data_IF_956256716767
#
_entry.id   IF_956256716767
#
_cell.length_a   1.000
_cell.length_b   1.000
_cell.length_c   1.000
_cell.angle_alpha   90.00
_cell.angle_beta   90.00
_cell.angle_gamma   90.00
#
_symmetry.space_group_name_H-M   'P 1'
#
loop_
_entity.id
_entity.type
_entity.pdbx_description
1 polymer ?
#
# COMPACT_ATOMS: atom_id res chain seq x y z
N UNK A 1 0.45 -6.90 -32.54
CA UNK A 1 0.69 -7.36 -31.26
C UNK A 1 0.91 -8.38 -30.69
N UNK A 2 1.99 -8.94 -30.07
CA UNK A 2 2.72 -9.87 -29.72
C UNK A 2 2.07 -10.54 -28.86
N UNK A 3 1.55 -11.82 -29.02
CA UNK A 3 1.01 -12.89 -28.31
C UNK A 3 1.57 -13.56 -27.26
N UNK A 4 0.66 -13.04 -26.10
CA UNK A 4 1.34 -13.69 -24.84
C UNK A 4 0.63 -14.60 -24.35
N UNK A 5 2.07 -15.37 -23.95
CA UNK A 5 2.23 -16.79 -24.24
C UNK A 5 1.80 -17.16 -22.47
N UNK A 6 2.39 -16.59 -21.26
CA UNK A 6 1.50 -16.56 -20.10
C UNK A 6 1.28 -15.22 -19.16
N UNK A 7 0.36 -15.74 -17.98
CA UNK A 7 0.88 -14.81 -17.02
C UNK A 7 0.84 -15.30 -16.12
N UNK A 8 1.97 -14.62 -14.93
CA UNK A 8 2.37 -15.24 -13.97
C UNK A 8 2.11 -14.87 -12.70
N UNK A 9 1.88 -14.84 -11.75
CA UNK A 9 1.25 -14.26 -10.29
C UNK A 9 2.24 -14.94 -9.21
N UNK A 10 3.06 -13.95 -8.67
CA UNK A 10 4.32 -14.40 -7.76
C UNK A 10 3.88 -13.05 -6.45
N UNK A 11 3.53 -14.39 -5.34
CA UNK A 11 3.09 -13.61 -4.19
C UNK A 11 1.93 -12.73 -3.83
N UNK A 12 1.37 -13.24 -4.74
CA UNK A 12 -0.18 -12.73 -4.66
C UNK A 12 -1.13 -12.61 -3.79
N UNK A 13 -1.66 -11.83 -2.91
CA UNK A 13 -2.08 -11.25 -1.60
C UNK A 13 -3.71 -10.60 -1.60
N UNK A 14 -4.54 -11.32 -0.99
CA UNK A 14 -5.92 -10.79 -1.32
C UNK A 14 -6.19 -11.24 0.37
N UNK A 15 -6.92 -9.73 0.53
CA UNK A 15 -7.08 -9.48 2.09
C UNK A 15 -8.42 -9.34 2.14
N UNK A 16 -9.60 -10.08 2.24
CA UNK A 16 -11.43 -9.68 2.47
C UNK A 16 -11.59 -10.21 3.36
N UNK A 17 -12.73 -8.84 3.66
CA UNK A 17 -14.17 -9.01 4.99
C UNK A 17 -14.65 -10.23 4.68
N UNK A 18 -15.59 -10.43 5.59
CA UNK A 18 -16.49 -11.08 5.49
C UNK A 18 -17.63 -10.72 4.16
N UNK A 19 -18.04 -9.53 4.27
CA UNK A 19 -18.61 -9.21 3.12
C UNK A 19 -18.08 -9.15 1.79
N UNK A 20 -16.74 -8.31 1.83
CA UNK A 20 -15.63 -8.58 0.59
C UNK A 20 -15.78 -10.35 0.10
N UNK A 21 -15.71 -11.19 0.82
CA UNK A 21 -15.68 -12.82 0.60
C UNK A 21 -17.10 -12.82 -0.03
N UNK A 22 -17.92 -12.75 -0.04
CA UNK A 22 -19.10 -12.72 -0.53
C UNK A 22 -18.89 -12.11 -1.95
N UNK A 23 -19.08 -10.67 -1.87
CA UNK A 23 -18.96 -10.15 -3.11
C UNK A 23 -17.77 -10.97 -4.38
N UNK A 24 -16.56 -11.48 -3.70
CA UNK A 24 -15.29 -11.86 -4.59
C UNK A 24 -15.77 -12.94 -4.94
N UNK A 25 -16.77 -14.09 -4.73
CA UNK A 25 -17.74 -14.87 -5.49
C UNK A 25 -17.97 -14.56 -6.36
N UNK A 26 -19.14 -13.84 -5.93
CA UNK A 26 -19.95 -13.21 -6.99
C UNK A 26 -19.42 -12.53 -8.09
N UNK A 27 -18.33 -11.98 -7.95
CA UNK A 27 -17.33 -11.34 -8.86
C UNK A 27 -16.91 -11.67 -9.85
N UNK A 28 -16.86 -13.33 -9.49
CA UNK A 28 -16.44 -14.37 -10.87
C UNK A 28 -17.61 -15.30 -11.13
N UNK A 29 -19.17 -15.04 -10.80
CA UNK A 29 -20.16 -15.72 -11.17
C UNK A 29 -20.58 -14.06 -12.84
N UNK A 30 -19.93 -12.99 -12.52
CA UNK A 30 -20.25 -12.07 -13.32
C UNK A 30 -19.59 -12.22 -14.43
N UNK A 31 -18.24 -12.71 -14.39
CA UNK A 31 -16.98 -12.70 -15.11
C UNK A 31 -17.13 -13.79 -15.73
N UNK A 32 -18.09 -14.69 -15.20
CA UNK A 32 -18.76 -16.05 -16.05
C UNK A 32 -17.51 -17.28 -16.00
N UNK A 33 -17.03 -17.22 -15.33
CA UNK A 33 -15.97 -17.90 -14.68
C UNK A 33 -16.25 -19.61 -13.82
N UNK A 34 -16.56 -20.48 -14.31
CA UNK A 34 -16.94 -21.43 -13.76
C UNK A 34 -16.02 -21.78 -12.37
N UNK A 35 -16.33 -21.54 -11.08
CA UNK A 35 -15.79 -21.27 -9.45
C UNK A 35 -16.83 -23.02 -8.77
N UNK A 36 -15.55 -23.36 -8.07
CA UNK A 36 -16.69 -23.78 -7.08
C UNK A 36 -15.90 -23.66 -5.41
N UNK A 37 -16.62 -23.12 -4.95
CA UNK A 37 -16.14 -23.21 -3.26
C UNK A 37 -16.54 -23.83 -2.26
N UNK A 38 -15.86 -24.35 -1.45
CA UNK A 38 -15.88 -25.33 -0.46
C UNK A 38 -15.05 -24.14 0.99
N UNK A 39 -16.22 -24.34 2.09
CA UNK A 39 -15.87 -24.46 3.69
C UNK A 39 -15.38 -25.61 4.21
N UNK A 40 -13.99 -25.30 4.73
CA UNK A 40 -13.46 -26.51 5.46
C UNK A 40 -13.80 -25.99 7.12
N UNK A 41 -13.86 -27.47 7.67
CA UNK A 41 -14.08 -27.20 8.88
C UNK A 41 -13.60 -26.46 9.65
N UNK A 42 -12.09 -25.56 9.43
CA UNK A 42 -11.31 -24.76 10.31
C UNK A 42 -12.17 -22.98 10.13
N UNK A 43 -13.17 -23.25 9.07
CA UNK A 43 -13.92 -21.72 8.75
C UNK A 43 -13.08 -21.72 7.39
N UNK A 44 -11.93 -22.40 7.22
CA UNK A 44 -11.14 -21.58 6.18
C UNK A 44 -11.93 -21.88 4.39
N UNK A 45 -12.02 -21.03 3.56
CA UNK A 45 -12.55 -21.22 2.40
C UNK A 45 -11.61 -21.36 1.06
N UNK A 46 -11.85 -22.86 0.80
CA UNK A 46 -11.14 -23.11 -1.03
C UNK A 46 -12.30 -22.61 -2.08
N UNK A 47 -11.47 -22.23 -3.06
CA UNK A 47 -12.70 -21.52 -4.36
C UNK A 47 -11.10 -21.99 -4.99
N UNK A 48 -12.16 -23.04 -6.09
CA UNK A 48 -11.34 -23.72 -7.74
C UNK A 48 -12.14 -22.13 -8.41
N UNK A 49 -11.34 -21.47 -9.27
CA UNK A 49 -11.63 -21.21 -10.24
C UNK A 49 -11.10 -22.36 -11.92
N UNK A 50 -11.91 -22.36 -12.76
CA UNK A 50 -11.82 -22.99 -14.10
C UNK A 50 -12.04 -21.95 -15.22
N UNK A 51 -11.62 -22.91 -16.61
CA UNK A 51 -11.52 -22.41 -17.31
C UNK A 51 -13.03 -22.41 -17.95
N UNK A 52 -13.67 -22.00 -18.98
CA UNK A 52 -14.81 -22.52 -19.51
C UNK A 52 -14.26 -24.21 -20.35
N UNK A 53 -13.39 -24.81 -20.47
CA UNK A 53 -12.86 -25.62 -21.35
C UNK A 53 -12.40 -26.42 -19.69
N UNK A 54 -12.36 -26.38 -19.11
CA UNK A 54 -11.41 -27.32 -18.09
C UNK A 54 -10.34 -27.18 -18.06
N UNK A 55 -9.35 -27.08 -18.60
CA UNK A 55 -8.14 -27.10 -19.43
C UNK A 55 -7.21 -26.10 -18.23
N UNK A 56 -7.57 -25.38 -17.70
CA UNK A 56 -6.65 -24.74 -16.39
C UNK A 56 -7.30 -24.38 -15.35
N UNK A 57 -7.14 -24.77 -14.44
CA UNK A 57 -7.58 -24.21 -12.82
C UNK A 57 -6.80 -23.23 -12.22
N UNK A 58 -7.35 -22.36 -11.67
CA UNK A 58 -6.50 -22.10 -10.28
C UNK A 58 -7.55 -21.78 -9.16
N UNK A 59 -6.72 -22.34 -8.39
CA UNK A 59 -7.07 -22.78 -6.71
C UNK A 59 -6.74 -21.67 -5.49
N UNK A 60 -7.83 -21.11 -4.57
CA UNK A 60 -7.74 -19.92 -3.82
C UNK A 60 -7.91 -20.64 -2.66
N UNK A 61 -6.64 -20.79 -1.81
CA UNK A 61 -7.05 -21.09 0.09
C UNK A 61 -7.59 -19.61 0.48
N UNK A 62 -8.28 -19.82 0.98
CA UNK A 62 -8.68 -18.10 1.89
C UNK A 62 -8.84 -18.64 3.32
N UNK A 63 -7.69 -17.99 4.51
CA UNK A 63 -7.44 -18.62 5.71
C UNK A 63 -8.07 -17.21 6.53
N UNK A 64 -9.12 -18.01 7.37
CA UNK A 64 -9.95 -16.93 8.08
C UNK A 64 -9.17 -16.88 9.63
N UNK A 65 -8.58 -15.64 9.24
CA UNK A 65 -7.57 -14.47 10.39
C UNK A 65 -8.23 -13.80 11.30
N UNK A 66 -8.97 -13.99 12.27
CA UNK A 66 -9.88 -12.96 12.96
C UNK A 66 -10.83 -12.39 12.14
N UNK A 67 -11.25 -11.71 11.52
CA UNK A 67 -12.20 -10.44 10.85
C UNK A 67 -11.87 -10.28 9.79
N UNK A 68 -10.81 -11.62 9.27
CA UNK A 68 -10.32 -11.55 7.59
C UNK A 68 -9.99 -12.93 7.51
N UNK A 69 -10.50 -12.50 5.69
CA UNK A 69 -9.57 -13.97 4.89
C UNK A 69 -8.40 -13.70 3.76
N UNK A 70 -7.48 -14.23 4.10
CA UNK A 70 -5.77 -13.89 4.11
C UNK A 70 -5.99 -15.10 2.96
N UNK A 71 -5.34 -14.86 1.41
CA UNK A 71 -5.35 -15.78 0.36
C UNK A 71 -3.61 -15.39 0.02
N UNK A 72 -2.73 -16.53 -0.07
CA UNK A 72 -1.85 -16.50 -0.32
C UNK A 72 -1.50 -17.47 -1.63
N UNK A 73 -1.27 -16.68 -2.77
CA UNK A 73 -1.45 -17.64 -3.92
C UNK A 73 0.24 -16.77 -4.79
N UNK A 74 0.43 -18.05 -5.66
CA UNK A 74 1.63 -17.93 -7.01
C UNK A 74 0.85 -18.77 -8.14
N UNK A 75 0.38 -18.56 -8.71
CA UNK A 75 -0.10 -19.66 -10.31
C UNK A 75 0.83 -18.96 -11.53
N UNK A 76 0.52 -19.72 -12.70
CA UNK A 76 0.58 -19.42 -14.01
C UNK A 76 -0.61 -19.80 -14.51
N UNK A 77 -1.15 -19.01 -15.44
CA UNK A 77 -2.25 -18.68 -16.23
C UNK A 77 -2.01 -18.61 -17.60
N UNK A 78 -2.24 -19.62 -18.09
CA UNK A 78 -2.68 -19.12 -19.72
C UNK A 78 -3.64 -18.83 -20.59
N UNK A 79 -4.71 -19.04 -19.86
CA UNK A 79 -6.21 -18.69 -20.60
C UNK A 79 -5.96 -17.47 -20.75
N UNK A 80 -6.77 -16.62 -21.47
CA UNK A 80 -6.75 -15.36 -21.18
C UNK A 80 -8.37 -14.53 -20.91
N UNK A 81 -9.51 -15.72 -20.45
CA UNK A 81 -10.41 -15.40 -20.01
C UNK A 81 -10.16 -15.53 -17.90
N UNK A 82 -9.37 -16.36 -17.65
CA UNK A 82 -8.85 -16.40 -16.42
C UNK A 82 -8.05 -16.14 -15.86
N UNK A 83 -7.18 -15.34 -16.89
CA UNK A 83 -6.10 -14.17 -16.34
C UNK A 83 -6.85 -12.99 -15.99
N UNK A 84 -7.55 -12.72 -17.17
CA UNK A 84 -8.52 -10.75 -17.31
C UNK A 84 -9.47 -11.23 -15.84
N UNK A 85 -10.24 -11.94 -15.43
CA UNK A 85 -10.56 -12.88 -14.51
C UNK A 85 -9.74 -12.55 -13.16
N UNK A 86 -8.88 -12.85 -12.62
CA UNK A 86 -8.15 -12.34 -12.12
C UNK A 86 -7.31 -11.32 -11.72
N UNK A 87 -6.83 -10.53 -13.15
CA UNK A 87 -6.46 -9.12 -13.74
C UNK A 87 -7.49 -8.51 -12.69
N UNK A 88 -8.88 -8.76 -13.08
CA UNK A 88 -9.65 -7.44 -12.65
C UNK A 88 -10.04 -8.01 -10.63
N UNK A 89 -9.93 -8.88 -10.40
CA UNK A 89 -9.84 -9.49 -9.00
C UNK A 89 -8.98 -8.95 -8.48
N UNK A 90 -8.08 -8.77 -8.56
CA UNK A 90 -6.52 -8.32 -8.00
C UNK A 90 -7.04 -6.58 -7.89
N UNK A 91 -7.82 -6.10 -8.86
CA UNK A 91 -7.81 -4.66 -8.72
C UNK A 91 -9.12 -4.31 -7.78
N UNK A 92 -9.92 -4.72 -8.08
CA UNK A 92 -11.50 -4.81 -7.72
C UNK A 92 -11.31 -4.77 -5.87
N UNK A 93 -10.31 -6.05 -5.34
CA UNK A 93 -10.58 -6.61 -4.51
C UNK A 93 -8.74 -6.28 -3.52
N UNK A 94 -8.28 -4.88 -4.24
CA UNK A 94 -7.30 -4.51 -3.50
C UNK A 94 -6.29 -5.28 -2.82
N UNK A 95 -6.05 -6.33 -3.60
CA UNK A 95 -4.81 -7.41 -4.15
C UNK A 95 -3.88 -6.97 -4.09
N UNK A 96 -2.26 -7.21 -3.44
CA UNK A 96 -1.24 -7.12 -3.62
C UNK A 96 -0.15 -8.20 -4.80
N UNK A 97 0.19 -7.93 -5.85
CA UNK A 97 0.66 -9.18 -6.54
C UNK A 97 1.97 -8.28 -7.19
N UNK A 98 2.86 -9.49 -7.50
CA UNK A 98 3.85 -9.33 -8.89
C UNK A 98 3.45 -10.14 -10.15
N UNK A 99 3.21 -9.39 -10.80
CA UNK A 99 2.78 -10.33 -12.13
C UNK A 99 3.21 -10.09 -13.36
N UNK A 100 3.76 -10.90 -13.74
CA UNK A 100 4.68 -11.39 -14.78
C UNK A 100 3.65 -11.56 -16.25
N UNK A 101 4.02 -11.09 -17.21
CA UNK A 101 3.36 -10.99 -18.51
C UNK A 101 4.18 -11.56 -19.47
N UNK A 102 4.17 -12.31 -20.12
CA UNK A 102 5.24 -13.44 -20.09
C UNK A 102 5.23 -13.46 -21.83
N UNK A 103 6.02 -13.06 -22.58
CA UNK A 103 6.00 -12.45 -24.33
C UNK A 103 7.23 -13.68 -24.58
N UNK A 104 7.14 -13.80 -25.88
CA UNK A 104 8.22 -14.63 -26.44
C UNK A 104 9.66 -14.42 -26.34
N UNK A 105 9.63 -12.79 -26.14
CA UNK A 105 11.11 -12.32 -26.24
C UNK A 105 11.47 -11.45 -25.26
N UNK A 106 10.54 -11.42 -24.10
CA UNK A 106 10.40 -10.64 -22.95
C UNK A 106 9.57 -10.79 -22.18
N UNK A 107 9.59 -9.99 -20.71
CA UNK A 107 8.64 -10.32 -19.41
C UNK A 107 8.40 -9.09 -18.94
N UNK A 108 6.78 -8.97 -18.81
CA UNK A 108 6.16 -7.65 -18.17
C UNK A 108 6.15 -7.50 -16.98
N UNK A 109 6.91 -6.81 -16.56
CA UNK A 109 6.77 -7.61 -14.61
C UNK A 109 5.66 -6.26 -13.83
N UNK A 110 4.41 -6.67 -13.58
CA UNK A 110 3.79 -5.25 -12.97
C UNK A 110 3.81 -5.62 -11.43
N UNK A 111 3.73 -5.10 -10.64
CA UNK A 111 4.13 -4.47 -9.17
C UNK A 111 2.67 -4.04 -8.92
N UNK A 112 1.39 -4.48 -8.34
CA UNK A 112 -0.03 -4.29 -7.73
C UNK A 112 0.53 -3.71 -6.19
N UNK A 113 0.18 -2.53 -5.98
CA UNK A 113 -0.52 -2.36 -4.40
C UNK A 113 -1.43 -1.56 -4.30
N UNK A 114 -2.24 -2.65 -3.61
CA UNK A 114 -4.04 -2.11 -3.32
C UNK A 114 -5.00 -2.25 -4.70
N UNK A 115 -4.55 -3.27 -4.88
CA UNK A 115 -5.25 -3.05 -6.71
C UNK A 115 -4.68 -2.39 -7.57
N UNK A 116 -3.79 -1.31 -7.20
CA UNK A 116 -3.37 0.03 -8.31
C UNK A 116 -1.86 -0.72 -8.86
N UNK A 117 -1.43 -0.36 -10.10
CA UNK A 117 0.06 -0.48 -11.03
C UNK A 117 0.79 0.45 -10.35
N UNK A 118 1.60 -0.04 -9.13
CA UNK A 118 2.66 1.09 -8.81
C UNK A 118 4.02 0.56 -9.68
N UNK A 119 4.20 0.21 -10.49
CA UNK A 119 5.51 -0.19 -11.18
C UNK A 119 5.34 -1.27 -12.37
N UNK A 120 5.69 -1.44 -13.75
CA UNK A 120 5.76 -2.25 -14.61
C UNK A 120 7.16 -1.71 -15.22
N UNK A 121 7.84 -2.79 -15.10
CA UNK A 121 9.58 -3.29 -15.92
C UNK A 121 9.05 -4.16 -16.84
N UNK A 122 9.98 -3.88 -17.97
CA UNK A 122 10.18 -4.64 -18.71
C UNK A 122 11.88 -5.40 -18.39
N UNK A 123 11.42 -6.58 -18.76
CA UNK A 123 12.63 -7.53 -18.78
C UNK A 123 13.18 -8.23 -19.86
N UNK A 124 14.04 -7.65 -20.27
CA UNK A 124 14.81 -8.32 -21.43
C UNK A 124 16.11 -8.79 -21.17
N UNK A 125 16.98 -9.85 -22.24
CA UNK A 125 18.16 -10.58 -22.02
C UNK A 125 18.75 -10.11 -20.67
N UNK A 126 18.20 -9.72 -19.81
CA UNK A 126 19.17 -9.55 -18.64
C UNK A 126 19.12 -7.86 -18.14
N UNK A 127 18.53 -7.11 -18.63
CA UNK A 127 18.38 -5.84 -19.17
C UNK A 127 16.95 -5.76 -18.08
N UNK A 128 16.70 -5.00 -17.59
CA UNK A 128 15.62 -4.34 -16.76
C UNK A 128 15.35 -2.84 -17.11
N UNK A 129 14.19 -2.63 -17.67
CA UNK A 129 13.67 -1.56 -18.26
C UNK A 129 12.54 -0.70 -17.40
N UNK A 130 12.48 0.20 -16.12
CA UNK A 130 11.12 0.58 -15.62
C UNK A 130 10.81 1.29 -17.16
N UNK A 131 9.32 0.72 -17.42
CA UNK A 131 8.48 1.98 -17.98
C UNK A 131 7.37 2.44 -17.43
N UNK A 132 6.78 2.32 -16.24
CA UNK A 132 6.30 2.78 -15.26
C UNK A 132 6.53 3.09 -13.89
N UNK A 133 6.41 3.86 -13.38
CA UNK A 133 6.25 3.83 -12.05
C UNK A 133 5.80 5.22 -11.28
N UNK A 134 4.51 4.74 -10.35
CA UNK A 134 3.49 5.55 -9.67
C UNK A 134 4.70 6.43 -8.68
N UNK A 135 4.93 7.59 -8.28
CA UNK A 135 5.28 8.42 -7.84
C UNK A 135 4.09 9.31 -6.98
N UNK A 136 4.18 8.81 -5.45
CA UNK A 136 3.35 9.74 -4.61
C UNK A 136 3.84 11.46 -4.16
N UNK A 137 3.63 12.36 -5.37
CA UNK A 137 4.29 13.43 -5.56
C UNK A 137 3.04 14.14 -4.66
N UNK A 138 2.26 13.80 -4.16
CA UNK A 138 1.22 14.62 -3.31
C UNK A 138 1.65 14.35 -1.91
N UNK A 139 1.84 13.12 -1.57
CA UNK A 139 2.66 12.52 -0.22
C UNK A 139 3.55 13.31 0.32
N UNK A 140 4.52 13.52 -0.82
CA UNK A 140 5.74 14.05 -0.62
C UNK A 140 5.96 15.51 -0.50
N UNK A 141 4.97 16.16 -0.83
CA UNK A 141 4.46 17.28 -1.05
C UNK A 141 4.00 17.91 0.55
N UNK A 142 2.83 16.74 1.17
CA UNK A 142 2.40 17.05 2.11
C UNK A 142 3.29 16.68 3.37
N UNK A 143 4.21 15.71 3.43
CA UNK A 143 5.22 15.66 4.42
C UNK A 143 6.13 16.35 4.30
N UNK A 144 6.52 17.85 3.27
CA UNK A 144 7.41 18.30 3.05
C UNK A 144 6.66 19.76 3.74
N UNK A 145 5.60 19.58 3.58
CA UNK A 145 4.67 20.90 4.06
C UNK A 145 4.78 20.70 5.79
N UNK A 146 4.50 19.83 5.99
CA UNK A 146 4.19 19.47 7.92
C UNK A 146 5.84 19.77 8.11
N UNK A 147 6.70 19.11 7.45
CA UNK A 147 7.88 19.82 8.36
C UNK A 147 8.65 21.02 8.09
N UNK A 148 8.04 22.09 6.98
CA UNK A 148 8.11 23.58 7.03
C UNK A 148 7.49 24.08 8.11
N UNK A 149 6.05 23.85 8.11
CA UNK A 149 5.54 24.25 9.66
C UNK A 149 5.90 23.76 11.09
N UNK A 150 6.77 22.84 11.11
CA UNK A 150 7.42 22.71 12.20
C UNK A 150 8.50 23.50 12.18
N UNK A 151 9.35 23.63 11.13
CA UNK A 151 10.55 24.50 11.21
C UNK A 151 10.15 25.96 11.47
N UNK A 152 8.43 26.52 11.17
CA UNK A 152 8.55 28.12 11.44
C UNK A 152 7.60 27.74 12.38
N UNK A 153 7.39 26.56 13.32
CA UNK A 153 6.79 26.69 14.84
C UNK A 153 7.97 27.19 15.72
N UNK A 154 9.39 26.55 15.41
CA UNK A 154 10.47 26.12 16.18
C UNK A 154 10.65 27.89 16.09
N UNK A 155 11.17 28.59 15.16
CA UNK A 155 11.44 29.94 14.85
C UNK A 155 10.59 31.02 15.44
N UNK A 156 9.64 30.81 15.79
CA UNK A 156 8.23 31.79 16.30
C UNK A 156 8.84 31.46 17.96
N UNK A 157 8.48 29.76 18.41
CA UNK A 157 9.46 29.77 20.01
C UNK A 157 10.65 30.34 20.12
N UNK A 158 12.03 30.34 19.51
CA UNK A 158 13.09 30.80 19.56
C UNK A 158 13.08 31.97 19.16
N UNK A 159 12.57 33.12 18.80
CA UNK A 159 12.08 34.19 18.87
C UNK A 159 11.41 34.61 19.97
N UNK A 160 10.47 33.91 20.54
CA UNK A 160 9.81 34.30 22.04
C UNK A 160 11.15 33.92 23.00
N UNK A 161 11.73 32.75 22.89
CA UNK A 161 12.99 32.80 24.47
C UNK A 161 13.74 34.07 24.03
N UNK A 162 14.24 34.58 22.90
CA UNK A 162 15.16 35.45 22.89
C UNK A 162 14.68 36.87 22.71
N UNK A 163 13.42 37.15 23.29
CA UNK A 163 12.34 38.42 23.23
C UNK A 163 12.64 38.46 24.89
N UNK A 164 12.36 36.93 25.76
CA UNK A 164 12.73 37.05 27.26
C UNK A 164 13.97 36.54 27.82
N UNK A 165 14.86 36.30 27.28
CA UNK A 165 16.44 36.17 27.61
C UNK A 165 16.84 37.82 27.77
N UNK A 166 16.00 38.66 26.62
CA UNK A 166 16.47 40.52 26.73
C UNK A 166 15.61 40.72 27.61
N UNK A 167 14.91 40.52 27.80
CA UNK A 167 14.05 41.40 29.29
C UNK A 167 14.39 41.12 30.40
N UNK A 168 15.27 40.47 30.70
CA UNK A 168 15.34 39.10 31.91
C UNK A 168 17.26 39.64 31.72
N UNK A 169 17.49 40.03 30.96
CA UNK A 169 19.20 40.71 31.01
C UNK A 169 18.58 42.04 31.21
N UNK A 170 17.91 42.81 31.48
CA UNK A 170 17.36 44.07 31.62
C UNK A 170 16.65 44.49 32.99
N UNK A 171 16.46 43.24 33.56
CA UNK A 171 15.05 43.37 34.55
C UNK A 171 15.73 42.89 36.16
N UNK A 172 16.12 44.12 36.95
CA UNK A 172 16.75 44.21 37.83
C UNK A 172 15.77 43.65 39.73
N UNK A 173 14.76 43.23 39.22
CA UNK A 173 14.02 43.02 40.34
C UNK A 173 13.45 41.64 40.12
N UNK A 174 14.04 40.95 40.94
CA UNK A 174 13.96 39.55 41.49
C UNK A 174 12.80 38.98 41.16
N UNK A 175 11.44 39.98 41.45
CA UNK A 175 10.10 38.90 41.08
C UNK A 175 9.75 38.99 40.01
N UNK A 176 10.42 40.04 39.26
CA UNK A 176 9.59 39.83 37.88
C UNK A 176 11.08 38.96 36.86
N UNK A 177 12.01 38.57 37.79
CA UNK A 177 12.66 37.70 36.98
C UNK A 177 12.69 35.86 37.10
N UNK A 178 12.08 36.17 38.22
CA UNK A 178 10.70 34.67 38.28
C UNK A 178 9.46 34.45 37.20
N UNK A 179 8.79 35.51 37.31
CA UNK A 179 7.95 35.08 35.93
C UNK A 179 8.60 35.14 34.44
N UNK A 180 9.55 35.79 34.36
CA UNK A 180 10.55 35.42 33.05
C UNK A 180 11.03 34.27 32.80
N UNK A 181 11.80 33.55 34.30
CA UNK A 181 11.69 32.15 33.89
C UNK A 181 11.42 30.85 34.09
N UNK A 182 10.04 31.43 34.63
CA UNK A 182 8.79 30.57 34.16
C UNK A 182 8.14 30.37 32.99
N UNK A 183 8.19 31.37 32.36
CA UNK A 183 8.18 31.36 31.18
C UNK A 183 9.09 30.72 30.29
N UNK A 184 10.09 31.22 29.96
CA UNK A 184 11.66 30.47 29.40
C UNK A 184 11.02 29.13 29.95
N UNK A 185 10.83 28.48 30.35
CA UNK A 185 10.78 27.35 31.05
C UNK A 185 10.13 26.22 30.56
N UNK A 186 8.71 27.15 30.22
CA UNK A 186 7.08 26.49 29.43
C UNK A 186 7.70 26.72 27.51
N UNK A 187 8.29 28.08 27.31
CA UNK A 187 8.92 27.23 26.16
C UNK A 187 10.10 26.91 25.35
N UNK A 188 11.28 26.42 26.11
CA UNK A 188 12.01 25.40 26.11
C UNK A 188 11.43 24.40 26.46
N UNK A 189 10.52 24.02 27.03
CA UNK A 189 9.76 22.67 27.03
C UNK A 189 8.73 22.57 25.67
N UNK A 190 8.42 23.05 25.23
CA UNK A 190 7.70 23.64 23.96
C UNK A 190 8.58 23.37 22.84
N UNK A 191 9.90 23.83 22.48
CA UNK A 191 10.74 24.07 21.72
C UNK A 191 11.50 22.59 21.84
N UNK A 192 11.88 21.82 22.86
CA UNK A 192 12.23 20.29 22.75
C UNK A 192 11.23 19.64 22.07
N UNK A 193 9.95 19.56 22.71
CA UNK A 193 9.00 18.74 21.98
C UNK A 193 8.85 19.23 20.24
N UNK A 194 9.06 20.21 20.02
CA UNK A 194 8.97 20.24 18.40
C UNK A 194 10.20 19.89 17.94
N UNK A 195 11.41 19.58 18.53
CA UNK A 195 12.73 19.24 17.67
C UNK A 195 13.17 17.47 18.04
N UNK A 196 12.20 17.29 18.80
CA UNK A 196 12.12 15.33 18.98
C UNK A 196 11.46 14.86 17.78
#
# INVERSE_FOLDING_TARGET
MAQRIATEYVNASLQLTAEEMAGFVRFFEDQHVKHQVRVLDNGNHEMVLEDDAGREEVRLTFERQQDRFVSLLSCRIMHPKLTNAMRKAVAAFRGDAVVNRIYPTYTMTYHYVQGNVRKIVENKNSEAKVIFEFKDTMGQLEAAFRAMSVENQIKVVQGAIDQLLDLRNQCSNRAHTAIIDERLASYTRQLFMLEA
#
